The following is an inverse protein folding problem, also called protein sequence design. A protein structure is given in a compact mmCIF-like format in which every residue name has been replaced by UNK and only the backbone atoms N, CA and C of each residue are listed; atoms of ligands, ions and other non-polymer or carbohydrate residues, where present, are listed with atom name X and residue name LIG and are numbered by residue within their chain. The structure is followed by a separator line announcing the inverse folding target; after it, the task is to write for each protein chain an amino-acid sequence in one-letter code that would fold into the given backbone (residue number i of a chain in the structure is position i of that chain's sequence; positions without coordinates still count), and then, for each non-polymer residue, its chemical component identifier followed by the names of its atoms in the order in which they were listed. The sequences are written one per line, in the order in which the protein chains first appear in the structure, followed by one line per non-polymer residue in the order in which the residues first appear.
data_IF_740606576687
#
_entry.id   IF_740606576687
#
_cell.length_a   1.000
_cell.length_b   1.000
_cell.length_c   1.000
_cell.angle_alpha   90.00
_cell.angle_beta   90.00
_cell.angle_gamma   90.00
#
_symmetry.space_group_name_H-M   'P 1'
#
loop_
_entity.id
_entity.type
_entity.pdbx_description
1 polymer ?
#
# COMPACT_ATOMS: atom_id res chain seq x y z
N UNK A 1 45.72 -25.57 64.84
CA UNK A 1 44.09 -26.03 65.05
C UNK A 1 43.90 -24.95 63.80
N UNK A 2 44.07 -25.25 62.81
CA UNK A 2 43.23 -24.15 61.42
C UNK A 2 41.52 -24.25 61.30
N UNK A 3 40.62 -22.94 61.39
CA UNK A 3 39.52 -22.92 61.01
C UNK A 3 39.34 -23.12 59.80
N UNK A 4 38.29 -23.45 59.02
CA UNK A 4 37.47 -23.42 58.01
C UNK A 4 37.27 -21.81 57.34
N UNK A 5 37.74 -21.58 56.51
CA UNK A 5 37.27 -20.87 55.64
C UNK A 5 35.73 -21.03 54.76
N UNK A 6 34.58 -20.39 55.14
CA UNK A 6 33.37 -20.99 54.32
C UNK A 6 33.20 -19.96 53.40
N UNK A 7 33.55 -20.49 52.16
CA UNK A 7 33.20 -19.49 50.77
C UNK A 7 31.68 -19.77 50.33
N UNK A 8 30.97 -18.14 50.59
CA UNK A 8 29.56 -18.36 49.98
C UNK A 8 29.59 -17.87 48.52
N UNK A 9 29.35 -19.03 47.86
CA UNK A 9 29.15 -19.07 46.74
C UNK A 9 27.99 -18.20 46.22
N UNK A 10 27.68 -16.94 45.80
CA UNK A 10 26.70 -15.64 45.46
C UNK A 10 26.10 -16.62 43.73
N UNK A 11 25.18 -17.28 43.42
CA UNK A 11 24.79 -17.47 42.14
C UNK A 11 24.00 -16.32 41.92
N UNK A 12 24.28 -15.34 40.87
CA UNK A 12 23.86 -14.25 40.43
C UNK A 12 22.82 -15.07 39.78
N UNK A 13 21.51 -15.17 39.96
CA UNK A 13 20.96 -15.35 39.00
C UNK A 13 20.08 -14.02 37.82
N UNK A 14 21.05 -13.88 36.84
CA UNK A 14 20.45 -13.09 35.78
C UNK A 14 19.44 -13.74 35.49
N UNK A 15 17.76 -12.54 35.57
CA UNK A 15 16.76 -12.66 35.16
C UNK A 15 16.94 -11.83 33.68
N UNK A 16 16.97 -12.82 32.75
CA UNK A 16 16.82 -12.07 31.20
C UNK A 16 14.95 -11.87 30.99
N UNK A 17 14.92 -10.61 30.73
CA UNK A 17 13.55 -10.24 31.42
C UNK A 17 13.60 -10.12 29.46
N UNK A 18 12.88 -11.17 28.92
CA UNK A 18 12.36 -11.12 27.26
C UNK A 18 11.00 -10.13 27.47
N UNK A 19 12.11 -8.79 27.03
CA UNK A 19 10.66 -7.81 26.37
C UNK A 19 9.91 -8.53 25.21
N UNK A 20 8.55 -8.56 25.57
CA UNK A 20 7.40 -8.98 24.61
C UNK A 20 8.09 -8.10 23.58
N UNK A 21 8.28 -8.37 21.88
CA UNK A 21 8.58 -7.59 20.96
C UNK A 21 7.48 -6.64 21.37
N UNK A 22 7.52 -5.21 21.04
CA UNK A 22 7.34 -4.08 20.29
C UNK A 22 6.44 -4.40 19.19
N UNK A 23 4.98 -4.57 19.04
CA UNK A 23 4.34 -4.43 18.18
C UNK A 23 4.61 -3.25 17.30
N UNK A 24 5.27 -3.47 16.25
CA UNK A 24 6.19 -2.41 15.04
C UNK A 24 5.17 -2.25 14.41
N UNK A 25 4.37 -1.42 14.48
CA UNK A 25 3.70 -0.92 13.29
C UNK A 25 4.12 -1.68 12.03
N UNK A 26 3.73 -2.35 11.47
CA UNK A 26 4.90 -3.05 10.32
C UNK A 26 4.39 -2.19 9.35
N UNK A 27 4.83 -1.05 8.81
CA UNK A 27 4.50 -0.51 7.81
C UNK A 27 4.35 -1.31 6.16
N UNK A 28 3.59 -0.73 5.21
CA UNK A 28 3.34 -1.50 3.95
C UNK A 28 4.91 -2.17 3.62
N UNK A 29 5.17 -3.11 3.00
CA UNK A 29 5.83 -3.51 2.25
C UNK A 29 6.69 -2.67 1.01
N UNK A 30 7.57 -2.18 1.24
CA UNK A 30 7.83 -1.64 -0.25
C UNK A 30 7.36 -2.01 -1.79
N UNK A 31 6.83 -0.88 -1.84
CA UNK A 31 6.25 -0.91 -3.60
C UNK A 31 7.16 -1.06 -4.52
N UNK A 32 7.08 -2.21 -5.55
CA UNK A 32 7.97 -2.18 -6.61
C UNK A 32 7.41 -1.97 -7.91
N UNK A 33 8.35 -1.22 -8.43
CA UNK A 33 7.78 -1.15 -10.07
C UNK A 33 8.36 -2.43 -11.50
N UNK A 34 7.17 -2.78 -11.67
CA UNK A 34 7.43 -3.93 -13.06
C UNK A 34 7.95 -3.35 -14.09
N UNK A 35 8.85 -3.47 -14.49
CA UNK A 35 9.40 -3.53 -16.26
C UNK A 35 8.27 -4.26 -17.04
N UNK A 36 7.77 -5.59 -16.71
CA UNK A 36 7.11 -6.48 -17.19
C UNK A 36 6.16 -7.17 -16.69
N UNK A 37 4.79 -7.37 -16.71
CA UNK A 37 3.60 -7.89 -16.01
C UNK A 37 3.43 -9.24 -16.71
N UNK A 38 3.85 -9.97 -17.02
CA UNK A 38 3.89 -11.57 -17.24
C UNK A 38 1.86 -11.96 -16.85
N UNK A 39 1.65 -12.56 -17.91
CA UNK A 39 0.62 -13.06 -17.85
C UNK A 39 -0.21 -14.23 -16.88
N UNK A 40 -0.53 -14.02 -15.84
CA UNK A 40 -0.89 -14.99 -14.66
C UNK A 40 -2.06 -15.93 -15.06
N UNK A 41 -2.38 -17.37 -14.48
CA UNK A 41 -3.15 -18.14 -15.01
C UNK A 41 -4.55 -17.61 -13.65
N UNK A 42 -5.75 -17.58 -13.83
CA UNK A 42 -6.85 -17.04 -12.91
C UNK A 42 -6.76 -18.26 -12.13
N UNK A 43 -7.07 -18.05 -11.60
CA UNK A 43 -7.37 -19.37 -10.33
C UNK A 43 -7.90 -18.83 -8.49
N UNK A 44 -9.42 -18.38 -9.11
CA UNK A 44 -10.03 -17.80 -7.60
C UNK A 44 -10.41 -18.77 -6.85
N UNK A 45 -10.34 -18.37 -5.52
CA UNK A 45 -9.97 -19.01 -4.16
C UNK A 45 -10.78 -18.19 -3.06
N UNK A 46 -11.92 -18.35 -2.87
CA UNK A 46 -12.85 -17.92 -1.79
C UNK A 46 -11.96 -17.39 -0.53
N UNK A 47 -10.81 -17.93 -0.04
CA UNK A 47 -9.91 -17.68 0.67
C UNK A 47 -9.31 -16.45 1.06
N UNK A 48 -9.36 -15.64 -0.60
CA UNK A 48 -8.53 -14.31 -0.28
C UNK A 48 -9.76 -13.31 -0.75
N UNK A 49 -10.16 -12.07 -0.40
CA UNK A 49 -11.19 -11.60 -1.44
C UNK A 49 -10.22 -10.29 -1.23
N UNK A 50 -10.78 -9.07 -2.02
CA UNK A 50 -10.83 -7.90 -2.45
C UNK A 50 -12.52 -7.34 -1.13
N UNK A 51 -12.05 -6.24 -0.41
CA UNK A 51 -12.93 -6.32 0.07
C UNK A 51 -13.70 -4.87 0.02
N UNK A 52 -12.73 -3.61 0.05
CA UNK A 52 -12.97 -1.95 -0.41
C UNK A 52 -12.25 -1.84 -1.01
N UNK A 53 -12.33 -0.90 -1.93
CA UNK A 53 -10.95 -0.23 -2.83
C UNK A 53 -11.72 1.66 -2.49
N UNK A 54 -11.02 1.99 -2.35
CA UNK A 54 -10.78 3.53 -2.40
C UNK A 54 -9.60 4.04 -3.15
N UNK A 55 -10.16 4.97 -4.07
CA UNK A 55 -9.21 6.09 -5.31
C UNK A 55 -9.50 7.40 -4.72
N UNK A 56 -8.99 8.30 -4.85
CA UNK A 56 -8.54 9.54 -4.99
C UNK A 56 -7.72 9.82 -5.92
N UNK A 57 -8.17 10.98 -6.59
CA UNK A 57 -7.13 12.03 -7.47
C UNK A 57 -7.03 13.24 -6.83
N UNK A 58 -5.63 13.35 -6.74
CA UNK A 58 -5.43 15.08 -6.43
C UNK A 58 -4.73 15.69 -7.74
N UNK A 59 -5.57 16.93 -7.71
CA UNK A 59 -4.90 17.34 -9.02
C UNK A 59 -4.95 19.42 -8.38
N UNK A 60 -4.40 20.17 -9.04
CA UNK A 60 -4.60 21.48 -9.22
C UNK A 60 -5.78 21.79 -9.61
N UNK A 61 -6.64 21.90 -8.42
CA UNK A 61 -7.81 22.92 -8.34
C UNK A 61 -7.60 24.60 -8.75
N UNK A 62 -7.81 24.79 -9.88
CA UNK A 62 -7.97 26.16 -9.99
C UNK A 62 -9.47 26.48 -8.94
N UNK A 63 -9.20 26.58 -7.92
CA UNK A 63 -10.88 27.09 -7.54
C UNK A 63 -11.49 28.25 -8.23
N UNK A 64 -12.20 28.24 -9.05
CA UNK A 64 -12.75 29.11 -9.89
C UNK A 64 -13.46 30.14 -9.33
N UNK A 65 -13.69 29.42 -8.01
CA UNK A 65 -14.95 30.88 -7.33
C UNK A 65 -14.98 30.18 -6.04
N UNK A 66 -15.68 31.08 -4.83
CA UNK A 66 -15.95 30.92 -3.34
C UNK A 66 -16.90 29.72 -3.23
N UNK A 67 -17.74 29.16 -4.55
CA UNK A 67 -18.97 28.71 -4.10
C UNK A 67 -18.33 27.58 -4.57
N UNK A 68 -17.30 27.07 -5.22
CA UNK A 68 -16.60 25.87 -5.38
C UNK A 68 -16.39 25.11 -4.23
N UNK A 69 -15.49 26.08 -3.32
CA UNK A 69 -14.35 26.16 -2.10
C UNK A 69 -15.80 25.18 -0.96
N UNK A 70 -17.36 25.64 -1.08
CA UNK A 70 -18.28 26.25 -0.11
C UNK A 70 -18.72 24.56 -0.30
N UNK A 71 -18.52 24.05 -1.72
CA UNK A 71 -19.34 22.97 -2.43
C UNK A 71 -18.50 21.04 -2.29
N UNK A 72 -17.37 21.93 -1.69
CA UNK A 72 -16.74 20.36 -1.87
C UNK A 72 -16.79 19.65 -0.23
N UNK A 73 -17.25 18.15 -0.47
CA UNK A 73 -17.13 17.22 0.60
C UNK A 73 -16.56 17.20 1.74
N UNK A 74 -16.81 17.73 2.68
CA UNK A 74 -15.74 17.17 3.81
C UNK A 74 -14.90 16.16 3.99
N UNK A 75 -15.22 15.19 3.25
CA UNK A 75 -14.42 13.97 3.02
C UNK A 75 -12.91 13.96 1.76
N UNK A 76 -13.35 14.73 0.90
CA UNK A 76 -12.61 15.28 -0.16
C UNK A 76 -11.63 15.99 0.56
N UNK A 77 -11.88 17.12 1.42
CA UNK A 77 -11.11 18.39 1.88
C UNK A 77 -10.55 17.78 2.31
N UNK A 78 -10.39 17.01 3.57
CA UNK A 78 -10.33 16.06 4.38
C UNK A 78 -8.85 15.34 3.77
N UNK A 79 -9.32 14.31 3.00
CA UNK A 79 -8.19 13.33 2.05
C UNK A 79 -7.29 14.27 1.06
N UNK A 80 -7.22 15.83 0.79
CA UNK A 80 -6.29 16.95 -0.12
C UNK A 80 -5.82 17.40 1.36
N UNK A 81 -6.05 17.51 2.18
CA UNK A 81 -5.36 18.24 3.40
C UNK A 81 -4.21 17.70 4.12
N UNK A 82 -4.74 16.04 4.33
CA UNK A 82 -4.13 14.89 4.38
C UNK A 82 -2.53 14.61 3.07
N UNK A 83 -2.81 14.85 2.34
CA UNK A 83 -2.03 14.32 1.04
C UNK A 83 -1.27 15.64 1.01
N UNK A 84 -1.63 16.43 1.10
CA UNK A 84 -0.63 17.92 1.04
C UNK A 84 0.02 17.80 2.57
N UNK A 85 0.13 17.76 3.53
CA UNK A 85 0.46 17.87 4.72
C UNK A 85 1.97 17.85 4.63
N UNK A 86 2.76 18.44 4.99
CA UNK A 86 4.05 18.88 5.05
C UNK A 86 4.46 19.44 3.72
N UNK A 87 3.78 19.58 2.78
CA UNK A 87 4.22 19.86 1.72
C UNK A 87 4.50 21.83 1.57
N UNK A 88 5.53 21.75 1.63
CA UNK A 88 6.22 23.79 1.96
C UNK A 88 6.14 24.40 0.35
N UNK A 89 6.74 23.67 -0.14
CA UNK A 89 6.85 24.39 -2.06
C UNK A 89 6.14 24.38 -2.86
N UNK A 90 5.40 24.70 -3.66
CA UNK A 90 4.97 24.59 -5.16
C UNK A 90 5.34 23.37 -5.94
N UNK A 91 6.55 23.02 -5.89
CA UNK A 91 7.31 21.81 -6.17
C UNK A 91 7.00 20.53 -5.14
N UNK A 92 6.50 21.12 -4.09
CA UNK A 92 5.94 19.90 -3.32
C UNK A 92 4.75 19.17 -3.58
N UNK A 93 3.76 20.28 -3.69
CA UNK A 93 2.56 20.16 -4.00
C UNK A 93 2.46 19.52 -5.27
N UNK A 94 3.57 20.02 -6.44
CA UNK A 94 3.00 19.42 -7.62
C UNK A 94 3.38 17.90 -7.77
N UNK A 95 4.21 17.78 -6.91
CA UNK A 95 4.82 16.26 -6.75
C UNK A 95 3.73 15.28 -6.04
N UNK A 96 2.81 15.70 -4.94
CA UNK A 96 1.87 15.33 -4.76
C UNK A 96 1.00 15.10 -5.61
N UNK A 97 0.40 15.38 -6.59
CA UNK A 97 -0.14 15.61 -8.07
C UNK A 97 -0.58 13.73 -7.90
N UNK A 98 -1.73 13.49 -8.39
CA UNK A 98 -1.72 12.50 -9.36
C UNK A 98 -3.04 11.20 -8.58
N UNK A 99 -2.87 9.78 -9.16
CA UNK A 99 -3.51 8.81 -8.44
C UNK A 99 -3.36 8.95 -7.47
N UNK A 100 -3.92 8.05 -6.08
CA UNK A 100 -3.99 7.37 -5.18
C UNK A 100 -5.27 5.87 -4.86
N UNK A 101 -4.61 4.78 -4.39
CA UNK A 101 -5.12 3.98 -4.30
C UNK A 101 -5.25 3.50 -3.23
N UNK A 102 -6.16 2.50 -2.66
CA UNK A 102 -5.73 2.36 -1.57
C UNK A 102 -6.76 0.60 -1.50
N UNK A 103 -6.54 -0.50 -1.82
CA UNK A 103 -7.14 -1.99 -1.54
C UNK A 103 -7.37 -2.23 -0.38
N UNK A 104 -8.01 -2.68 0.25
CA UNK A 104 -8.59 -3.70 1.41
C UNK A 104 -9.00 -4.76 1.16
N UNK A 105 -8.20 -5.56 1.16
CA UNK A 105 -8.24 -7.19 0.82
C UNK A 105 -7.78 -8.12 2.65
N UNK A 106 -8.37 -9.10 2.19
CA UNK A 106 -8.44 -10.42 3.75
C UNK A 106 -7.61 -11.52 2.96
N UNK A 107 -6.89 -12.06 4.03
CA UNK A 107 -6.40 -13.98 3.58
C UNK A 107 -7.07 -14.55 4.45
N UNK A 108 -7.98 -15.28 4.44
CA UNK A 108 -8.04 -16.52 5.93
C UNK A 108 -7.29 -17.55 6.04
N UNK A 109 -6.11 -17.96 5.66
CA UNK A 109 -5.25 -18.88 5.85
C UNK A 109 -3.99 -17.97 5.33
N UNK A 110 -2.41 -18.86 5.82
CA UNK A 110 -1.20 -17.74 5.29
C UNK A 110 -0.80 -18.49 4.13
N UNK A 111 -0.43 -17.16 3.46
CA UNK A 111 0.09 -16.78 2.04
C UNK A 111 1.42 -16.19 1.57
N UNK A 112 2.03 -16.51 0.77
CA UNK A 112 2.98 -15.74 0.20
C UNK A 112 1.79 -14.93 -0.51
N UNK A 113 1.45 -13.50 -0.54
CA UNK A 113 0.73 -12.95 -1.63
C UNK A 113 1.60 -11.53 -1.95
N UNK A 114 1.52 -11.53 -3.31
CA UNK A 114 1.09 -10.51 -3.64
C UNK A 114 0.21 -9.52 -4.52
N UNK A 115 0.68 -8.48 -3.90
CA UNK A 115 -0.86 -7.32 -4.71
C UNK A 115 -0.31 -6.42 -5.64
N UNK A 116 -1.13 -6.72 -7.08
CA UNK A 116 -0.29 -6.07 -8.11
C UNK A 116 -1.01 -5.46 -8.78
N UNK A 117 -1.17 -3.90 -8.73
CA UNK A 117 -1.44 -3.05 -9.17
C UNK A 117 -1.39 -2.69 -11.18
N UNK A 118 -2.23 -3.26 -11.50
CA UNK A 118 -1.73 -2.86 -13.08
C UNK A 118 -3.20 -1.95 -13.87
N UNK A 119 -2.17 -0.68 -14.54
CA UNK A 119 -3.24 0.35 -14.71
C UNK A 119 -2.35 1.13 -16.13
N UNK A 120 -3.62 1.82 -16.61
CA UNK A 120 -2.83 2.73 -17.92
C UNK A 120 -3.33 4.23 -17.33
N UNK A 121 -2.14 4.77 -18.56
CA UNK A 121 -2.48 6.42 -18.13
C UNK A 121 -2.52 6.94 -19.83
N UNK A 122 -3.08 8.29 -19.29
CA UNK A 122 -3.74 8.53 -20.23
C UNK A 122 -3.18 8.99 -21.68
N UNK A 123 -1.60 9.56 -21.65
CA UNK A 123 -0.79 9.67 -22.91
C UNK A 123 -0.07 8.43 -22.87
N UNK A 124 -0.18 7.41 -22.60
CA UNK A 124 0.43 6.38 -23.16
C UNK A 124 -0.43 4.99 -23.85
N UNK A 125 -2.11 5.53 -23.55
CA UNK A 125 -2.55 4.47 -24.44
C UNK A 125 -2.89 3.13 -23.57
N UNK A 126 -2.83 2.35 -24.42
CA UNK A 126 -2.94 0.72 -24.13
C UNK A 126 -1.72 0.35 -23.57
N UNK A 127 -0.62 1.33 -23.20
CA UNK A 127 0.65 0.95 -22.60
C UNK A 127 0.08 0.29 -20.92
N UNK A 128 0.23 -1.17 -20.63
CA UNK A 128 0.16 -1.20 -19.04
C UNK A 128 1.11 -1.25 -18.71
N UNK A 129 1.08 -0.63 -17.39
CA UNK A 129 2.10 -0.40 -16.02
C UNK A 129 1.48 -1.30 -14.91
N UNK A 130 2.69 -1.61 -14.15
CA UNK A 130 2.48 -2.51 -12.70
C UNK A 130 3.12 -1.90 -11.95
N UNK A 131 2.30 -1.90 -11.00
CA UNK A 131 3.58 -2.23 -9.63
C UNK A 131 3.16 -3.19 -8.61
N UNK A 132 4.03 -3.64 -7.97
CA UNK A 132 3.68 -4.92 -7.05
C UNK A 132 3.87 -4.29 -5.41
N UNK A 133 3.14 -5.02 -4.67
CA UNK A 133 3.88 -5.24 -3.06
C UNK A 133 3.56 -6.81 -2.21
N UNK A 134 4.73 -7.25 -2.08
CA UNK A 134 4.81 -8.68 -1.44
C UNK A 134 4.76 -8.69 -0.06
N UNK A 135 3.79 -9.50 0.56
CA UNK A 135 3.13 -9.87 2.05
C UNK A 135 3.63 -11.62 1.82
N UNK A 136 4.70 -11.96 2.66
CA UNK A 136 5.26 -12.99 3.23
C UNK A 136 3.88 -13.55 4.39
N UNK A 137 3.52 -14.96 3.61
CA UNK A 137 2.92 -15.79 5.12
C UNK A 137 1.62 -14.31 5.54
N UNK A 138 1.22 -13.94 4.30
CA UNK A 138 0.20 -13.08 4.81
C UNK A 138 -1.20 -13.61 5.57
N UNK A 139 -1.41 -13.49 6.67
CA UNK A 139 -3.15 -14.16 7.16
C UNK A 139 -3.58 -12.59 7.70
N UNK A 140 -5.13 -12.29 7.64
CA UNK A 140 -6.37 -11.39 8.00
C UNK A 140 -6.04 -10.27 7.19
N UNK A 141 -6.53 -9.25 7.31
CA UNK A 141 -7.31 -8.23 6.52
C UNK A 141 -5.95 -7.40 6.52
N UNK A 142 -5.74 -6.55 5.75
CA UNK A 142 -4.45 -5.95 4.84
C UNK A 142 -4.90 -4.59 4.33
N UNK A 143 -4.00 -3.45 4.05
CA UNK A 143 -4.63 -2.54 3.30
C UNK A 143 -3.43 -2.15 2.58
N UNK A 144 -3.22 -2.50 1.29
CA UNK A 144 -1.91 -1.74 0.34
C UNK A 144 -2.75 -0.68 -0.71
N UNK A 145 -1.69 0.16 -0.45
CA UNK A 145 -1.86 1.61 -1.36
C UNK A 145 -0.70 1.56 -2.09
N UNK A 146 -1.16 1.99 -3.49
CA UNK A 146 -0.15 2.83 -4.35
C UNK A 146 -0.28 4.10 -4.81
N UNK A 147 0.40 4.65 -5.65
CA UNK A 147 0.59 5.90 -5.42
C UNK A 147 0.80 6.32 -7.02
N UNK A 148 0.04 6.79 -7.93
CA UNK A 148 0.99 7.16 -9.36
C UNK A 148 1.10 8.56 -9.44
N UNK A 149 2.48 9.71 -8.89
CA UNK A 149 2.34 11.03 -8.42
C UNK A 149 3.50 11.33 -9.24
N UNK A 150 3.48 12.53 -9.06
CA UNK A 150 4.93 13.47 -9.53
C UNK A 150 5.06 13.52 -11.05
N UNK A 151 6.52 12.82 -11.18
CA UNK A 151 6.57 12.62 -12.54
C UNK A 151 5.95 11.70 -13.35
N UNK A 152 5.62 10.67 -12.99
CA UNK A 152 4.75 9.46 -13.44
C UNK A 152 3.28 10.41 -14.06
N UNK A 153 2.85 10.54 -12.71
CA UNK A 153 1.82 11.64 -13.31
C UNK A 153 1.74 12.75 -14.36
N UNK A 154 2.85 13.76 -14.19
CA UNK A 154 3.00 15.09 -14.82
C UNK A 154 3.30 14.47 -16.07
N UNK A 155 4.26 13.63 -16.21
CA UNK A 155 4.50 13.37 -17.89
C UNK A 155 3.30 12.31 -18.87
N UNK A 156 3.17 11.72 -17.62
CA UNK A 156 2.41 10.66 -18.64
C UNK A 156 0.36 10.44 -18.52
N UNK A 157 0.07 11.65 -17.08
CA UNK A 157 -1.38 12.14 -17.12
C UNK A 157 -2.33 10.81 -16.24
N UNK A 158 -3.21 11.65 -16.27
CA UNK A 158 -3.96 10.48 -14.84
C UNK A 158 -4.11 9.12 -15.53
N UNK A 159 -4.03 8.23 -14.31
CA UNK A 159 -4.56 6.64 -14.71
C UNK A 159 -6.17 6.87 -14.90
N UNK A 160 -6.55 6.01 -15.76
CA UNK A 160 -7.27 5.74 -17.05
C UNK A 160 -8.31 4.64 -16.73
N UNK A 161 -7.60 4.13 -16.11
CA UNK A 161 -8.05 2.40 -16.36
C UNK A 161 -7.15 1.28 -15.40
N UNK A 162 -7.80 0.89 -14.61
CA UNK A 162 -6.98 -0.13 -13.38
C UNK A 162 -7.30 -1.24 -12.96
N UNK A 163 -6.75 -2.40 -12.60
CA UNK A 163 -7.51 -3.47 -12.45
C UNK A 163 -5.86 -3.63 -10.80
N UNK A 164 -6.44 -4.63 -9.84
CA UNK A 164 -5.59 -4.76 -9.25
C UNK A 164 -5.69 -6.64 -8.60
N UNK A 165 -4.85 -7.11 -8.58
CA UNK A 165 -4.68 -8.87 -8.68
C UNK A 165 -4.18 -9.09 -6.66
N UNK A 166 -4.59 -10.17 -6.90
CA UNK A 166 -3.92 -10.85 -5.61
C UNK A 166 -3.12 -12.27 -5.95
N UNK A 167 -2.58 -12.01 -6.19
CA UNK A 167 -1.40 -13.06 -7.09
C UNK A 167 -0.59 -13.83 -5.78
N UNK A 168 -0.85 -15.34 -5.70
CA UNK A 168 -0.34 -16.57 -4.65
C UNK A 168 1.15 -17.16 -4.94
N UNK A 169 2.24 -17.22 -4.74
CA UNK A 169 2.98 -17.73 -4.79
C UNK A 169 3.95 -17.13 -6.33
N UNK A 170 3.13 -15.80 -6.50
CA UNK A 170 3.87 -15.66 -7.83
C UNK A 170 3.57 -16.55 -8.81
N UNK A 171 2.61 -17.38 -8.94
CA UNK A 171 1.76 -18.36 -9.75
C UNK A 171 0.90 -18.46 -10.58
N UNK A 172 -0.21 -17.34 -9.09
CA UNK A 172 -1.82 -17.64 -9.64
C UNK A 172 -2.54 -16.39 -9.46
N UNK A 173 -3.46 -16.22 -10.06
CA UNK A 173 -4.27 -14.77 -9.88
C UNK A 173 -5.33 -15.60 -8.61
N UNK A 174 -5.49 -15.12 -7.69
CA UNK A 174 -6.56 -15.86 -6.48
C UNK A 174 -7.74 -15.14 -6.15
N UNK A 175 -7.37 -13.72 -6.44
CA UNK A 175 -8.32 -12.51 -6.61
C UNK A 175 -8.13 -11.60 -7.73
N UNK A 176 -8.91 -11.10 -7.90
CA UNK A 176 -9.16 -9.80 -8.58
C UNK A 176 -10.06 -8.58 -7.90
N UNK A 177 -9.95 -7.12 -8.56
CA UNK A 177 -10.94 -6.13 -8.95
C UNK A 177 -10.28 -5.26 -9.98
N UNK A 178 -11.32 -4.38 -10.21
CA UNK A 178 -10.50 -3.61 -11.45
C UNK A 178 -11.46 -2.37 -11.75
N UNK A 179 -11.62 -1.77 -12.11
CA UNK A 179 -12.40 -0.46 -12.52
C UNK A 179 -13.37 -0.68 -13.76
N UNK A 180 -14.48 0.19 -13.56
CA UNK A 180 -15.58 -0.04 -15.09
C UNK A 180 -14.58 -0.29 -16.55
N UNK A 181 -13.99 0.62 -16.50
CA UNK A 181 -13.48 0.93 -17.88
C UNK A 181 -12.42 -0.08 -18.20
N UNK A 182 -11.77 -0.96 -17.78
CA UNK A 182 -10.95 -1.76 -17.64
C UNK A 182 -11.52 -3.18 -18.79
N UNK A 183 -10.75 -3.03 -19.98
CA UNK A 183 -11.35 -3.99 -20.87
C UNK A 183 -10.06 -4.77 -21.53
#
# INVERSE_FOLDING_TARGET
MPRPSILVLLAALALTWSCPGALQAAGQPPVQLLTKADALPLSIDPAFQFRKTKTFFLEDQQVTGIADALNEEQSISYERKRLLYGALSPSDIRNRYGNYFTFFWRSQRPANLTVRLEYRQQKLGAFVQAREVEYPAARGSYATRFEVTGDDYLQQGRVSQWRVLLVADHQAIVALGQSYLWR
#
